data_IF_248237312726
#
_entry.id   IF_248237312726
#
_cell.length_a   1.000
_cell.length_b   1.000
_cell.length_c   1.000
_cell.angle_alpha   90.00
_cell.angle_beta   90.00
_cell.angle_gamma   90.00
#
_symmetry.space_group_name_H-M   'P 1'
#
loop_
_entity.id
_entity.type
_entity.pdbx_description
1 polymer ?
#
# COMPACT_ATOMS: atom_id res chain seq x y z
N UNK A 1 -11.07 -1.62 13.91
CA UNK A 1 -9.22 -0.94 14.04
C UNK A 1 -8.30 -1.93 13.44
N UNK A 2 -7.73 -0.70 12.48
CA UNK A 2 -6.32 -1.81 11.82
C UNK A 2 -5.59 -2.52 12.44
N UNK A 3 -4.84 -3.25 11.93
CA UNK A 3 -3.95 -4.24 12.57
C UNK A 3 -2.92 -4.30 12.27
N UNK A 4 -1.92 -3.60 12.81
CA UNK A 4 -0.61 -3.35 12.77
C UNK A 4 0.20 -4.86 12.04
N UNK A 5 -0.48 -5.70 12.39
CA UNK A 5 0.46 -7.20 12.24
C UNK A 5 0.24 -6.88 10.34
N UNK A 6 -0.45 -6.39 9.98
CA UNK A 6 -0.24 -6.75 8.47
C UNK A 6 0.61 -5.73 7.70
N UNK A 7 1.40 -4.44 8.33
CA UNK A 7 2.42 -4.07 7.84
C UNK A 7 4.33 -4.81 8.61
N UNK A 8 3.54 -5.24 9.35
CA UNK A 8 5.18 -5.81 10.66
C UNK A 8 5.89 -6.81 10.33
N UNK A 9 5.25 -7.16 9.22
CA UNK A 9 6.30 -8.23 8.20
C UNK A 9 7.36 -7.61 7.67
N UNK A 10 6.41 -6.17 6.47
CA UNK A 10 7.24 -5.49 5.66
C UNK A 10 8.31 -4.55 6.47
N UNK A 11 8.06 -4.00 7.69
CA UNK A 11 8.88 -3.32 8.19
C UNK A 11 9.66 -4.03 8.85
N UNK A 12 9.70 -4.85 9.64
CA UNK A 12 11.02 -5.78 10.26
C UNK A 12 11.77 -6.26 9.18
N UNK A 13 11.15 -6.71 7.84
CA UNK A 13 12.58 -7.09 6.86
C UNK A 13 12.67 -6.37 6.21
N UNK A 14 12.40 -4.50 6.14
CA UNK A 14 13.32 -3.65 5.49
C UNK A 14 14.45 -3.28 6.62
N UNK A 15 13.47 -3.28 7.81
CA UNK A 15 14.52 -3.09 9.15
C UNK A 15 15.72 -3.99 8.78
N UNK A 16 15.59 -5.06 9.16
CA UNK A 16 16.85 -6.14 9.41
C UNK A 16 17.43 -5.94 7.96
N UNK A 17 17.58 -5.81 6.68
CA UNK A 17 17.82 -5.64 5.58
C UNK A 17 18.85 -4.31 5.81
N UNK A 18 18.41 -3.40 6.26
CA UNK A 18 19.16 -2.18 6.63
C UNK A 18 20.24 -2.45 7.38
N UNK A 19 20.07 -2.98 8.42
CA UNK A 19 21.02 -3.52 9.44
C UNK A 19 22.04 -4.49 8.95
N UNK A 20 22.04 -5.53 7.82
CA UNK A 20 22.26 -6.42 7.43
C UNK A 20 23.41 -5.96 6.65
N UNK A 21 23.17 -5.05 5.45
CA UNK A 21 23.61 -4.27 4.73
C UNK A 21 24.19 -3.22 5.14
N UNK A 22 24.47 -2.31 6.09
CA UNK A 22 25.07 -1.63 6.68
C UNK A 22 26.23 -2.46 7.19
N UNK A 23 26.55 -3.61 7.69
CA UNK A 23 27.50 -4.22 8.11
C UNK A 23 28.32 -4.74 6.44
N UNK A 24 27.37 -5.32 5.73
CA UNK A 24 27.75 -6.35 5.02
C UNK A 24 27.10 -6.03 3.61
N UNK A 25 28.29 -5.67 2.71
CA UNK A 25 27.66 -4.56 1.62
C UNK A 25 27.64 -5.61 0.21
N UNK A 26 26.52 -6.80 0.54
CA UNK A 26 26.48 -7.88 -0.51
C UNK A 26 25.03 -8.16 -0.36
N UNK A 27 24.73 -7.70 -1.61
CA UNK A 27 23.27 -7.80 -2.23
C UNK A 27 22.64 -9.46 -1.93
N UNK A 28 23.82 -10.10 -2.37
CA UNK A 28 23.06 -11.42 -2.52
C UNK A 28 22.66 -12.32 -0.97
N UNK A 29 23.16 -11.64 -0.28
CA UNK A 29 22.85 -12.05 1.08
C UNK A 29 20.98 -12.05 1.36
N UNK A 30 20.86 -10.83 0.87
CA UNK A 30 19.53 -10.68 0.90
C UNK A 30 18.77 -11.55 0.36
N UNK A 31 18.89 -11.95 -1.35
CA UNK A 31 18.65 -13.14 -2.24
C UNK A 31 18.59 -14.61 -1.44
N UNK A 32 19.51 -15.33 -0.88
CA UNK A 32 19.45 -15.70 -0.08
C UNK A 32 18.48 -15.68 1.18
N UNK A 33 18.57 -14.61 1.78
CA UNK A 33 17.09 -14.61 2.92
C UNK A 33 15.56 -14.38 2.75
N UNK A 34 15.54 -13.98 1.64
CA UNK A 34 14.30 -13.94 0.61
C UNK A 34 13.84 -15.44 0.31
N UNK A 35 14.97 -16.25 -0.60
CA UNK A 35 14.93 -17.24 -0.67
C UNK A 35 14.06 -18.36 0.49
N UNK A 36 15.33 -18.65 1.15
CA UNK A 36 14.97 -19.10 2.32
C UNK A 36 13.33 -18.82 3.25
N UNK A 37 13.12 -18.17 3.52
CA UNK A 37 12.41 -17.29 4.12
C UNK A 37 10.74 -17.39 3.18
N UNK A 38 11.30 -17.72 1.77
CA UNK A 38 9.77 -18.04 0.87
C UNK A 38 9.49 -19.45 0.70
N UNK A 39 10.86 -20.41 0.84
CA UNK A 39 10.67 -21.63 0.95
C UNK A 39 10.24 -22.04 2.20
N UNK A 40 10.21 -21.42 3.20
CA UNK A 40 9.57 -21.63 4.74
C UNK A 40 8.14 -21.32 4.66
N UNK A 41 8.03 -20.05 4.01
CA UNK A 41 6.24 -20.13 3.94
C UNK A 41 5.41 -20.39 2.58
N UNK A 42 5.88 -20.71 1.75
CA UNK A 42 5.39 -21.57 1.03
C UNK A 42 5.34 -23.13 1.39
N UNK A 43 6.03 -23.44 2.63
CA UNK A 43 5.95 -25.06 3.23
C UNK A 43 4.69 -25.02 4.66
N UNK A 44 5.17 -23.91 4.85
CA UNK A 44 3.84 -22.61 6.01
C UNK A 44 2.36 -23.09 5.10
N UNK A 45 2.59 -22.92 4.20
CA UNK A 45 1.55 -22.48 3.09
C UNK A 45 0.68 -23.93 2.69
N UNK A 46 1.38 -25.10 2.73
CA UNK A 46 0.98 -26.33 1.98
C UNK A 46 0.57 -26.84 3.04
N UNK A 47 1.25 -26.77 4.40
CA UNK A 47 1.10 -27.65 5.66
C UNK A 47 -0.26 -27.29 6.87
N UNK A 48 -0.82 -25.63 6.43
CA UNK A 48 -1.80 -24.90 6.85
C UNK A 48 -2.63 -24.74 6.08
N UNK A 49 -3.07 -25.91 5.42
CA UNK A 49 -4.43 -25.41 5.24
C UNK A 49 -5.87 -25.03 5.49
N UNK A 50 -6.63 -23.91 5.30
CA UNK A 50 -7.38 -23.74 6.21
C UNK A 50 -8.64 -24.79 6.58
N UNK A 51 -9.10 -25.37 7.93
CA UNK A 51 -9.59 -26.21 8.38
C UNK A 51 -11.13 -25.96 7.17
N UNK A 52 -11.21 -26.52 6.26
CA UNK A 52 -13.07 -26.70 5.14
C UNK A 52 -13.85 -26.79 5.85
N UNK A 53 -14.35 -25.71 5.54
CA UNK A 53 -15.78 -25.05 6.26
C UNK A 53 -16.87 -26.61 7.13
N UNK A 54 -16.63 -26.42 8.16
CA UNK A 54 -17.82 -27.50 8.88
C UNK A 54 -18.65 -26.19 9.54
N UNK A 55 -19.17 -25.46 8.66
CA UNK A 55 -20.43 -24.35 9.24
C UNK A 55 -21.46 -25.67 10.08
N UNK A 56 -21.21 -25.80 11.37
CA UNK A 56 -22.20 -26.50 12.00
C UNK A 56 -22.82 -26.03 13.61
N UNK A 57 -22.42 -25.20 13.61
CA UNK A 57 -22.71 -24.28 14.94
C UNK A 57 -22.97 -23.05 15.07
N UNK A 58 -23.90 -22.90 15.34
CA UNK A 58 -24.84 -21.61 15.51
C UNK A 58 -24.67 -21.27 17.07
N UNK A 59 -23.51 -20.38 16.78
CA UNK A 59 -22.77 -19.95 18.00
C UNK A 59 -23.78 -18.61 18.60
N UNK A 60 -24.59 -19.28 19.19
CA UNK A 60 -25.44 -18.39 19.98
C UNK A 60 -24.54 -17.63 21.05
N UNK A 61 -24.17 -16.12 20.47
CA UNK A 61 -23.84 -14.80 21.06
C UNK A 61 -24.66 -14.51 21.95
N UNK A 62 -24.08 -14.37 23.19
CA UNK A 62 -25.06 -14.24 24.11
C UNK A 62 -24.97 -12.74 24.25
N UNK A 63 -26.19 -11.97 23.55
CA UNK A 63 -26.24 -10.27 23.61
C UNK A 63 -26.78 -9.55 24.98
N UNK A 64 -25.29 -9.65 25.90
CA UNK A 64 -25.51 -9.17 26.93
C UNK A 64 -24.29 -8.69 27.35
N UNK A 65 -23.04 -8.16 26.88
CA UNK A 65 -22.39 -7.57 27.12
C UNK A 65 -21.43 -6.75 25.97
N UNK A 66 -21.83 -4.92 26.21
CA UNK A 66 -21.28 -4.36 25.74
C UNK A 66 -20.30 -4.81 24.13
N UNK A 67 -21.11 -4.72 23.08
CA UNK A 67 -21.03 -4.91 22.04
C UNK A 67 -20.70 -3.46 21.64
N UNK A 68 -19.35 -2.53 22.07
CA UNK A 68 -19.27 -1.59 21.53
C UNK A 68 -19.94 -1.33 19.97
N UNK A 69 -21.09 -0.40 19.97
CA UNK A 69 -21.81 0.27 19.11
C UNK A 69 -21.28 -0.26 17.87
N UNK A 70 -21.70 -1.09 16.90
CA UNK A 70 -21.08 -1.10 15.62
C UNK A 70 -21.13 0.39 14.93
N UNK A 71 -20.38 0.62 14.45
CA UNK A 71 -20.09 2.14 13.82
C UNK A 71 -21.39 2.66 13.29
N UNK A 72 -21.75 3.45 13.68
CA UNK A 72 -22.99 4.15 12.98
C UNK A 72 -23.33 3.71 12.00
N UNK A 73 -24.24 3.08 11.21
CA UNK A 73 -24.79 2.67 10.08
C UNK A 73 -24.54 4.19 9.01
N UNK A 74 -23.47 4.71 8.74
CA UNK A 74 -23.53 5.70 7.80
C UNK A 74 -24.46 5.19 6.42
N UNK A 75 -25.25 5.60 6.19
CA UNK A 75 -25.58 4.99 4.63
C UNK A 75 -24.47 4.98 3.62
N UNK A 76 -23.55 4.21 2.90
CA UNK A 76 -22.69 5.21 2.24
C UNK A 76 -22.86 4.22 0.80
N UNK A 77 -23.10 5.17 0.19
CA UNK A 77 -23.35 4.73 -1.26
C UNK A 77 -22.31 5.34 -2.21
N UNK A 78 -21.69 4.67 -3.02
CA UNK A 78 -20.68 4.13 -4.10
C UNK A 78 -20.55 3.56 -5.37
N UNK A 79 -19.66 3.55 -6.24
CA UNK A 79 -19.66 3.03 -7.48
C UNK A 79 -18.26 1.93 -6.90
N UNK A 80 -18.61 0.98 -6.97
CA UNK A 80 -17.71 -0.35 -6.99
C UNK A 80 -16.53 -0.03 -7.45
N UNK A 81 -16.11 0.32 -8.91
CA UNK A 81 -14.95 0.49 -9.61
C UNK A 81 -14.43 1.83 -9.06
N UNK A 82 -14.92 2.60 -8.39
CA UNK A 82 -13.74 3.98 -7.63
C UNK A 82 -13.06 3.00 -6.65
N UNK A 83 -13.06 2.28 -5.18
CA UNK A 83 -12.00 1.59 -4.85
C UNK A 83 -11.35 0.60 -5.34
N UNK A 84 -11.55 -0.09 -5.92
CA UNK A 84 -11.03 -1.34 -6.62
C UNK A 84 -9.68 -0.35 -7.80
N UNK A 85 -10.36 0.81 -8.60
CA UNK A 85 -9.26 1.85 -9.68
C UNK A 85 -8.23 2.25 -8.41
N UNK A 86 -9.02 2.76 -7.21
CA UNK A 86 -7.66 3.48 -6.40
C UNK A 86 -6.40 2.87 -5.57
N UNK A 87 -7.65 1.04 -5.52
CA UNK A 87 -6.30 0.02 -4.77
C UNK A 87 -5.27 -0.09 -5.61
N UNK A 88 -6.07 -0.73 -7.26
CA UNK A 88 -5.07 -1.04 -8.12
C UNK A 88 -3.98 0.12 -8.10
N UNK A 89 -4.57 0.99 -8.37
CA UNK A 89 -3.43 2.43 -8.62
C UNK A 89 -2.03 2.17 -7.50
N UNK A 90 -2.67 2.65 -6.20
CA UNK A 90 -1.92 2.40 -4.87
C UNK A 90 -0.77 1.19 -5.06
N UNK A 91 -1.53 0.05 -5.24
CA UNK A 91 -0.64 -1.18 -5.65
C UNK A 91 0.57 -0.92 -7.00
N UNK A 92 -0.15 -0.34 -7.98
CA UNK A 92 1.08 0.25 -9.13
C UNK A 92 2.33 1.06 -8.73
N UNK A 93 1.99 2.02 -8.23
CA UNK A 93 2.65 3.08 -7.38
C UNK A 93 3.99 2.05 -6.32
N UNK A 94 3.46 1.69 -5.52
CA UNK A 94 4.22 0.83 -4.58
C UNK A 94 5.28 -0.37 -5.51
N UNK A 95 4.42 -1.19 -5.98
CA UNK A 95 5.56 -2.06 -7.19
C UNK A 95 6.42 -1.11 -8.21
N UNK A 96 5.86 -0.27 -8.51
CA UNK A 96 6.75 0.53 -9.65
C UNK A 96 8.15 0.96 -8.84
N UNK A 97 7.62 1.53 -7.74
CA UNK A 97 8.61 2.70 -6.92
C UNK A 97 9.75 1.22 -6.32
N UNK A 98 9.33 -0.09 -6.11
CA UNK A 98 10.06 -0.98 -5.33
C UNK A 98 10.88 -1.50 -6.64
N UNK A 99 10.69 -1.57 -8.08
CA UNK A 99 11.99 -1.74 -9.14
C UNK A 99 12.50 -0.04 -9.41
N UNK A 100 11.90 1.22 -9.60
CA UNK A 100 12.59 2.23 -9.77
C UNK A 100 13.84 2.60 -9.06
N UNK A 101 13.10 3.03 -7.73
CA UNK A 101 14.21 3.61 -7.11
C UNK A 101 15.63 2.68 -6.69
N UNK A 102 15.28 1.59 -6.79
CA UNK A 102 16.66 0.46 -6.24
C UNK A 102 17.73 1.21 -7.83
N UNK A 103 17.37 0.94 -8.61
CA UNK A 103 17.78 1.57 -10.14
C UNK A 103 18.42 2.78 -10.12
N UNK A 104 17.45 3.95 -9.35
CA UNK A 104 18.16 4.81 -9.33
C UNK A 104 19.04 5.26 -8.31
N UNK A 105 19.14 4.59 -7.25
CA UNK A 105 19.43 4.07 -6.34
C UNK A 105 20.96 4.13 -6.35
N UNK A 106 21.35 2.90 -7.28
CA UNK A 106 23.06 2.78 -8.14
C UNK A 106 23.33 3.75 -8.94
N UNK A 107 22.36 3.97 -9.77
CA UNK A 107 22.78 5.03 -10.77
C UNK A 107 23.19 6.47 -10.14
N UNK A 108 22.97 6.80 -8.95
CA UNK A 108 23.53 7.90 -8.21
C UNK A 108 24.46 7.17 -6.99
N UNK A 109 24.96 6.11 -6.75
CA UNK A 109 26.35 5.84 -6.62
C UNK A 109 25.57 5.57 -4.80
N UNK A 110 24.63 5.89 -4.27
CA UNK A 110 24.25 5.39 -3.25
C UNK A 110 24.81 3.64 -2.53
N UNK A 111 25.08 4.19 -1.19
CA UNK A 111 25.25 2.82 -0.55
C UNK A 111 23.97 1.75 -0.31
N UNK A 112 24.30 0.71 -0.39
CA UNK A 112 23.24 -0.27 -1.05
C UNK A 112 22.17 -0.69 0.19
N UNK A 113 22.46 -0.07 1.57
CA UNK A 113 21.62 -0.16 2.51
C UNK A 113 20.81 0.76 2.97
N UNK A 114 20.78 2.02 1.88
CA UNK A 114 19.87 2.93 1.85
C UNK A 114 18.22 2.44 0.89
N UNK A 115 18.79 1.80 0.22
CA UNK A 115 17.78 1.35 -0.45
C UNK A 115 16.63 0.05 0.72
N UNK A 116 17.10 -0.65 1.39
CA UNK A 116 16.29 -1.28 2.70
C UNK A 116 15.87 0.08 3.57
N UNK A 117 16.73 1.25 3.61
CA UNK A 117 16.29 2.43 4.92
C UNK A 117 15.11 3.08 4.39
N UNK A 118 15.16 3.53 3.31
CA UNK A 118 14.21 4.57 2.29
C UNK A 118 12.74 3.40 2.53
N UNK A 119 12.79 2.52 2.27
CA UNK A 119 11.66 1.46 1.88
C UNK A 119 10.97 1.10 3.52
N UNK A 120 11.98 1.01 4.62
CA UNK A 120 11.66 1.20 6.19
C UNK A 120 10.72 2.31 6.09
N UNK A 121 11.79 3.41 6.00
CA UNK A 121 10.89 4.62 6.36
C UNK A 121 10.01 4.84 6.00
N UNK A 122 9.33 4.50 4.33
CA UNK A 122 8.01 4.63 4.02
C UNK A 122 6.94 3.83 4.41
N UNK A 123 7.70 2.69 4.95
CA UNK A 123 6.65 1.29 5.23
C UNK A 123 6.40 1.70 6.60
N UNK A 124 7.16 2.33 7.53
CA UNK A 124 6.69 2.92 9.17
C UNK A 124 5.45 3.87 8.62
N UNK A 125 5.96 5.01 8.19
CA UNK A 125 4.97 6.64 8.02
C UNK A 125 3.49 5.82 7.44
N UNK A 126 4.06 4.91 6.22
CA UNK A 126 2.76 4.59 5.86
C UNK A 126 1.68 3.85 6.85
N UNK A 127 2.68 2.93 7.64
CA UNK A 127 1.51 2.17 8.95
C UNK A 127 1.13 3.13 9.44
N UNK A 128 2.09 4.23 10.06
CA UNK A 128 1.51 5.15 11.61
C UNK A 128 0.42 5.95 10.88
N UNK A 129 0.60 6.46 9.48
CA UNK A 129 -0.43 7.32 8.37
C UNK A 129 -2.07 6.02 8.58
N UNK A 130 -1.99 5.18 8.36
CA UNK A 130 -3.10 4.16 8.25
C UNK A 130 -3.68 4.01 9.62
N UNK A 131 -3.09 4.20 10.63
CA UNK A 131 -3.22 3.27 11.87
C UNK A 131 -4.21 4.70 12.23
N UNK A 132 -3.48 6.02 12.02
CA UNK A 132 -4.40 6.99 12.45
C UNK A 132 -5.50 7.80 11.59
N UNK A 133 -5.24 7.69 10.40
CA UNK A 133 -6.45 7.92 9.25
C UNK A 133 -7.68 6.63 9.07
N UNK A 134 -7.79 5.95 10.26
CA UNK A 134 -8.66 4.77 10.08
C UNK A 134 -9.60 4.98 11.07
N UNK A 135 -9.40 5.89 11.87
CA UNK A 135 -10.12 6.97 12.74
C UNK A 135 -10.84 8.12 12.29
N UNK A 136 -10.66 8.33 10.94
CA UNK A 136 -11.23 9.00 10.38
C UNK A 136 -12.46 9.30 9.85
N UNK A 137 -13.04 10.28 9.57
CA UNK A 137 -14.96 10.05 9.11
C UNK A 137 -14.55 9.97 7.53
N UNK A 138 -15.61 9.17 6.77
CA UNK A 138 -14.89 9.23 5.35
C UNK A 138 -15.13 10.83 4.71
N UNK A 139 -16.18 11.81 5.17
CA UNK A 139 -16.24 12.83 5.01
C UNK A 139 -14.51 13.40 4.78
N UNK A 140 -13.70 13.17 6.08
CA UNK A 140 -12.37 13.80 6.27
C UNK A 140 -11.67 13.15 5.25
N UNK A 141 -11.51 11.66 5.07
CA UNK A 141 -10.62 10.76 3.97
C UNK A 141 -10.88 11.59 2.96
N UNK A 142 -11.96 11.81 2.43
CA UNK A 142 -12.84 12.21 1.70
C UNK A 142 -11.75 13.37 1.11
N UNK A 143 -11.87 14.60 1.61
CA UNK A 143 -11.26 15.85 1.66
C UNK A 143 -9.84 15.55 1.53
N UNK A 144 -9.37 14.77 2.07
CA UNK A 144 -7.99 14.76 2.13
C UNK A 144 -6.85 13.85 0.72
N UNK A 145 -8.00 13.49 -0.39
CA UNK A 145 -7.35 12.34 -1.29
C UNK A 145 -6.94 13.55 -2.13
N UNK A 146 -7.25 14.56 -2.72
CA UNK A 146 -6.89 15.43 -3.52
C UNK A 146 -5.82 16.22 -2.96
N UNK A 147 -5.48 16.79 -1.69
CA UNK A 147 -4.11 17.17 -0.86
C UNK A 147 -3.42 15.82 -1.04
N UNK A 148 -3.33 15.09 -0.45
CA UNK A 148 -2.57 14.03 0.00
C UNK A 148 -1.90 13.05 -1.81
N UNK A 149 -2.93 13.00 -3.35
CA UNK A 149 -2.29 12.94 -4.09
C UNK A 149 -1.25 13.66 -5.11
N UNK A 150 -1.95 15.40 -4.67
CA UNK A 150 -0.89 16.25 -4.97
C UNK A 150 0.27 16.15 -4.56
N UNK A 151 0.70 15.90 -3.29
CA UNK A 151 1.89 15.67 -2.55
C UNK A 151 2.42 14.10 -3.17
N UNK A 152 1.71 13.52 -3.10
CA UNK A 152 2.34 11.79 -3.56
C UNK A 152 2.87 12.43 -5.35
N UNK A 153 2.26 12.97 -5.76
CA UNK A 153 2.38 13.57 -7.66
C UNK A 153 3.95 14.61 -7.29
N UNK A 154 4.30 15.34 -6.45
CA UNK A 154 5.28 15.77 -6.34
C UNK A 154 6.27 14.94 -6.02
N UNK A 155 5.78 14.16 -5.14
CA UNK A 155 6.95 13.86 -4.23
C UNK A 155 7.61 12.74 -5.38
N UNK A 156 6.85 12.15 -6.41
CA UNK A 156 7.11 11.15 -7.31
C UNK A 156 8.28 12.01 -8.40
N UNK A 157 7.85 13.20 -8.54
CA UNK A 157 8.66 14.33 -9.35
C UNK A 157 9.99 14.93 -9.02
N UNK A 158 9.78 14.81 -7.81
CA UNK A 158 10.64 15.36 -6.92
C UNK A 158 12.26 14.03 -7.12
N UNK A 159 11.94 13.04 -6.55
CA UNK A 159 12.44 11.79 -6.91
C UNK A 159 12.94 11.89 -8.26
N UNK A 160 12.42 11.99 -9.02
CA UNK A 160 12.60 11.97 -10.48
C UNK A 160 14.10 12.82 -10.94
N UNK A 161 13.61 13.99 -9.97
CA UNK A 161 15.34 15.29 -10.74
C UNK A 161 16.29 15.39 -9.46
N UNK A 162 15.84 14.63 -8.32
CA UNK A 162 16.75 15.12 -7.27
C UNK A 162 17.68 13.87 -7.65
N UNK A 163 18.78 14.26 -6.22
CA UNK A 163 19.98 13.37 -6.57
C UNK A 163 20.83 13.60 -4.55
N UNK A 164 20.15 14.26 -4.22
CA UNK A 164 20.26 14.44 -2.86
C UNK A 164 19.83 13.43 -1.70
N UNK A 165 20.53 12.76 -1.14
CA UNK A 165 19.98 11.42 0.02
C UNK A 165 18.96 11.49 0.81
N UNK A 166 19.59 12.60 1.62
CA UNK A 166 18.41 13.58 2.58
C UNK A 166 17.38 13.87 1.74
N UNK A 167 16.79 13.89 0.66
CA UNK A 167 15.84 14.70 0.32
C UNK A 167 15.31 13.49 -0.33
N UNK A 168 15.56 12.23 -0.35
CA UNK A 168 14.91 11.14 -1.03
C UNK A 168 14.59 10.68 0.49
N UNK A 169 15.03 10.43 1.78
CA UNK A 169 14.60 9.94 3.25
C UNK A 169 13.31 11.24 3.04
N UNK A 170 13.18 12.14 3.11
CA UNK A 170 12.43 13.27 3.07
C UNK A 170 11.05 12.77 2.02
N UNK A 171 11.15 12.35 0.92
CA UNK A 171 10.48 11.77 -0.03
C UNK A 171 9.95 10.31 0.12
N UNK A 172 10.63 9.54 0.78
CA UNK A 172 10.09 8.24 0.87
C UNK A 172 9.01 8.36 2.01
N UNK A 173 9.19 9.20 3.17
CA UNK A 173 8.32 9.48 4.27
C UNK A 173 6.88 10.21 3.59
N UNK A 174 7.16 11.31 3.34
CA UNK A 174 5.79 12.04 2.17
C UNK A 174 5.15 11.05 1.53
N UNK A 175 5.32 10.18 0.59
CA UNK A 175 5.10 9.00 0.01
C UNK A 175 4.53 8.22 0.67
N UNK A 176 4.99 7.63 1.57
CA UNK A 176 4.30 6.63 2.88
C UNK A 176 3.21 7.06 3.23
N UNK A 177 3.41 8.43 3.78
CA UNK A 177 2.11 9.05 4.35
C UNK A 177 0.77 9.37 3.52
N UNK A 178 1.41 10.05 2.45
CA UNK A 178 0.41 10.49 1.77
C UNK A 178 -0.40 9.53 1.03
N UNK A 179 0.47 8.74 0.38
CA UNK A 179 -0.27 7.42 -0.51
C UNK A 179 -1.21 6.73 0.15
N UNK A 180 -0.94 6.41 1.80
CA UNK A 180 -1.67 5.85 2.69
C UNK A 180 -3.23 6.57 2.74
N UNK A 181 -3.42 7.87 2.53
CA UNK A 181 -5.38 8.00 2.34
C UNK A 181 -5.74 7.08 0.77
N UNK A 182 -4.95 6.82 -0.02
CA UNK A 182 -5.46 6.21 -0.99
C UNK A 182 -6.08 4.69 -0.56
N UNK A 183 -5.56 4.04 0.23
CA UNK A 183 -4.99 3.11 0.82
C UNK A 183 -6.44 3.07 2.15
N UNK A 184 -6.49 3.64 2.89
CA UNK A 184 -7.49 3.79 3.39
C UNK A 184 -9.08 4.22 3.22
N UNK A 185 -8.93 4.97 2.42
CA UNK A 185 -10.24 5.45 1.68
C UNK A 185 -10.98 4.21 1.04
N UNK A 186 -10.08 3.69 -0.07
CA UNK A 186 -10.51 2.21 -0.48
C UNK A 186 -11.09 0.91 0.30
N UNK A 187 -10.14 0.80 1.23
CA UNK A 187 -10.46 0.33 2.23
C UNK A 187 -11.74 0.34 2.88
N UNK A 188 -11.95 1.27 3.49
CA UNK A 188 -13.29 1.60 4.18
C UNK A 188 -13.83 1.22 3.45
N UNK A 189 -14.36 1.58 2.12
CA UNK A 189 -15.42 1.46 1.13
C UNK A 189 -15.79 0.05 0.95
N UNK A 190 -14.20 -0.92 0.70
CA UNK A 190 -14.39 -2.23 0.24
C UNK A 190 -15.37 -2.76 1.93
N UNK A 191 -14.87 -2.60 3.30
CA UNK A 191 -15.44 -3.03 4.29
C UNK A 191 -17.42 -2.45 4.44
N UNK A 192 -17.27 -1.12 4.03
CA UNK A 192 -18.99 -0.99 4.21
C UNK A 192 -19.51 -1.38 2.86
N UNK A 193 -19.35 -1.93 1.85
CA UNK A 193 -19.31 -2.76 0.57
C UNK A 193 -20.23 -4.10 1.38
N UNK A 194 -18.90 -4.79 1.94
CA UNK A 194 -19.08 -6.25 2.84
C UNK A 194 -19.91 -6.34 3.95
N UNK A 195 -19.99 -5.11 4.94
CA UNK A 195 -20.98 -5.41 5.80
C UNK A 195 -22.17 -5.15 5.03
N UNK A 196 -22.30 -4.01 4.16
CA UNK A 196 -24.06 -3.87 3.42
C UNK A 196 -24.66 -5.21 2.92
N UNK A 197 -23.66 -6.37 2.21
CA UNK A 197 -24.01 -6.72 1.84
C UNK A 197 -24.17 -8.94 2.66
N UNK A 198 -23.60 -8.92 3.29
CA UNK A 198 -22.96 -9.95 4.57
C UNK A 198 -22.22 -10.64 3.81
N UNK A 199 -20.78 -10.10 3.22
CA UNK A 199 -20.19 -10.92 2.27
C UNK A 199 -18.61 -10.92 2.61
N UNK A 200 -17.72 -11.47 2.26
CA UNK A 200 -16.45 -11.12 2.09
C UNK A 200 -15.40 -10.92 0.66
N UNK A 201 -16.59 -11.13 -0.60
CA UNK A 201 -16.23 -11.78 -1.81
C UNK A 201 -15.66 -9.86 -2.52
N UNK A 202 -15.87 -8.92 -1.29
CA UNK A 202 -15.03 -7.59 -1.87
C UNK A 202 -13.84 -7.37 -1.53
N UNK A 203 -13.21 -8.23 -0.29
CA UNK A 203 -11.95 -8.35 0.09
C UNK A 203 -11.09 -8.81 -0.90
N UNK A 204 -11.78 -9.87 -1.40
CA UNK A 204 -11.02 -10.84 -2.42
C UNK A 204 -10.67 -9.66 -3.82
N UNK A 205 -11.87 -8.70 -4.44
CA UNK A 205 -11.45 -8.09 -5.09
C UNK A 205 -10.31 -6.87 -4.85
N UNK A 206 -10.46 -6.53 -4.03
CA UNK A 206 -9.41 -5.62 -2.80
C UNK A 206 -8.17 -6.26 -3.20
N UNK A 207 -7.96 -7.10 -2.67
CA UNK A 207 -6.97 -7.85 -2.84
C UNK A 207 -6.23 -7.94 -4.37
N UNK A 208 -7.02 -8.51 -5.14
CA UNK A 208 -6.75 -8.99 -6.71
C UNK A 208 -6.35 -7.70 -7.10
N UNK A 209 -7.14 -6.56 -7.17
CA UNK A 209 -6.90 -5.39 -7.78
C UNK A 209 -5.06 -4.85 -7.19
N UNK A 210 -5.17 -4.82 -5.99
CA UNK A 210 -3.73 -4.14 -5.18
C UNK A 210 -2.95 -5.42 -6.29
N UNK A 211 -2.90 -6.68 -5.81
CA UNK A 211 -2.03 -7.60 -6.61
C UNK A 211 -1.44 -7.36 -8.00
N UNK A 212 -2.66 -7.11 -8.85
CA UNK A 212 -2.52 -6.99 -10.60
C UNK A 212 -1.75 -5.60 -10.18
N UNK A 213 -1.84 -4.57 -9.87
CA UNK A 213 -1.25 -2.69 -9.49
C UNK A 213 0.34 -2.74 -9.73
N UNK A 214 0.73 -4.10 -8.52
CA UNK A 214 1.92 -4.68 -8.05
C UNK A 214 2.55 -5.65 -9.08
N UNK A 215 2.14 -5.99 -9.69
CA UNK A 215 2.66 -7.27 -10.43
C UNK A 215 3.05 -6.74 -12.37
N UNK A 216 1.85 -5.91 -12.52
CA UNK A 216 2.43 -5.23 -14.07
C UNK A 216 3.42 -3.81 -14.16
N UNK A 217 3.39 -3.64 -12.50
CA UNK A 217 4.20 -1.93 -12.29
C UNK A 217 5.70 -2.37 -12.56
N UNK A 218 5.76 -3.66 -12.00
CA UNK A 218 7.73 -3.71 -12.01
C UNK A 218 7.77 -3.86 -13.79
N UNK A 219 6.71 -4.69 -14.63
CA UNK A 219 6.81 -4.68 -15.67
C UNK A 219 6.68 -4.06 -16.95
N UNK A 220 6.22 -2.73 -16.56
CA UNK A 220 6.00 -1.52 -17.18
C UNK A 220 6.98 -0.48 -17.07
N UNK A 221 7.34 -0.41 -15.85
CA UNK A 221 8.39 0.82 -15.36
C UNK A 221 9.43 -0.24 -15.79
N UNK A 222 9.87 -1.53 -16.17
CA UNK A 222 11.50 -1.71 -16.44
C UNK A 222 11.08 -1.71 -17.71
N UNK A 223 10.71 -1.61 -18.72
CA UNK A 223 10.53 -0.73 -19.75
C UNK A 223 11.02 0.69 -19.97
N UNK A 224 10.54 1.43 -19.43
CA UNK A 224 10.81 2.65 -18.74
C UNK A 224 11.95 3.03 -18.62
N UNK A 225 12.12 2.36 -17.55
CA UNK A 225 13.51 2.79 -16.88
C UNK A 225 14.99 1.91 -17.85
N UNK A 226 14.75 1.30 -18.39
CA UNK A 226 15.83 0.93 -19.60
C UNK A 226 16.26 1.71 -20.69
N UNK A 227 15.04 2.93 -20.65
CA UNK A 227 15.59 4.54 -21.45
C UNK A 227 15.91 5.50 -20.36
N UNK A 228 15.12 5.85 -19.56
CA UNK A 228 15.71 6.49 -18.17
C UNK A 228 15.13 6.16 -16.94
N UNK A 229 15.61 6.08 -15.91
CA UNK A 229 15.06 5.84 -14.31
C UNK A 229 14.48 7.08 -14.07
N UNK A 230 14.87 8.18 -14.34
CA UNK A 230 13.95 9.76 -14.18
C UNK A 230 12.62 9.59 -14.65
N UNK A 231 12.88 9.57 -16.25
CA UNK A 231 11.12 8.87 -16.72
C UNK A 231 10.55 7.85 -16.59
N UNK A 232 10.92 7.04 -15.30
CA UNK A 232 9.92 6.21 -14.91
C UNK A 232 9.49 6.52 -13.03
N UNK A 233 9.99 7.84 -12.88
CA UNK A 233 9.32 8.45 -11.89
C UNK A 233 8.12 9.52 -12.77
N UNK A 234 8.48 10.09 -13.38
CA UNK A 234 7.22 10.69 -13.74
C UNK A 234 6.38 10.37 -14.48
N UNK A 235 6.35 8.91 -14.94
CA UNK A 235 5.45 8.18 -15.17
C UNK A 235 4.35 7.31 -14.34
N UNK A 236 4.89 7.90 -13.18
CA UNK A 236 4.42 7.38 -11.98
C UNK A 236 3.49 8.53 -11.36
N UNK A 237 4.36 9.86 -11.38
CA UNK A 237 3.37 11.21 -11.39
C UNK A 237 2.61 11.62 -11.83
N UNK A 238 2.32 11.35 -13.05
CA UNK A 238 1.67 11.32 -14.08
C UNK A 238 0.40 10.21 -14.18
N UNK A 239 0.30 9.01 -13.69
CA UNK A 239 -0.48 8.03 -13.41
C UNK A 239 -1.17 8.61 -11.76
N UNK A 240 -0.81 8.99 -11.02
CA UNK A 240 -0.97 9.40 -10.18
C UNK A 240 -1.64 10.85 -10.14
N UNK A 241 -1.68 11.52 -10.97
CA UNK A 241 -2.17 12.68 -11.70
C UNK A 241 -3.92 12.17 -12.32
N UNK A 242 -3.59 11.15 -13.25
CA UNK A 242 -4.40 10.68 -14.07
C UNK A 242 -5.70 9.81 -13.04
N UNK A 243 -4.75 9.37 -11.52
CA UNK A 243 -5.80 8.65 -10.76
C UNK A 243 -6.42 10.01 -9.83
N UNK A 244 -5.47 11.12 -9.45
CA UNK A 244 -6.21 12.59 -9.32
C UNK A 244 -7.57 12.57 -10.04
N UNK A 245 -7.47 13.02 -11.16
CA UNK A 245 -8.70 13.33 -12.13
C UNK A 245 -9.91 12.16 -12.17
N UNK A 246 -9.54 11.18 -12.25
CA UNK A 246 -10.94 10.09 -11.92
C UNK A 246 -10.90 10.15 -10.71
N UNK A 247 -10.55 10.13 -9.46
CA UNK A 247 -10.85 10.02 -8.50
C UNK A 247 -11.89 11.85 -8.58
N UNK A 248 -11.54 12.97 -8.77
CA UNK A 248 -12.27 13.81 -8.46
C UNK A 248 -13.68 14.16 -9.41
N UNK A 249 -13.69 13.24 -10.61
CA UNK A 249 -14.85 12.84 -11.58
C UNK A 249 -15.77 12.55 -10.74
N UNK A 250 -15.23 11.50 -10.09
CA UNK A 250 -16.26 9.90 -9.30
C UNK A 250 -16.79 10.53 -7.39
N UNK A 251 -15.86 11.43 -7.37
CA UNK A 251 -15.99 11.65 -5.54
C UNK A 251 -17.11 11.88 -5.17
N UNK A 252 -17.99 12.92 -6.23
CA UNK A 252 -19.42 13.57 -6.11
C UNK A 252 -20.59 11.76 -5.65
N UNK A 253 -19.70 11.01 -6.46
CA UNK A 253 -20.56 9.76 -6.10
C UNK A 253 -20.65 8.70 -4.91
N UNK A 254 -19.43 9.35 -3.83
CA UNK A 254 -19.39 8.88 -2.86
C UNK A 254 -20.62 9.40 -1.83
N UNK A 255 -21.57 9.07 -1.71
CA UNK A 255 -22.54 9.82 -0.47
C UNK A 255 -22.95 9.38 0.60
N UNK A 256 -22.21 10.42 1.69
CA UNK A 256 -22.78 9.68 3.34
C UNK A 256 -24.13 10.49 3.34
N UNK A 257 -24.97 9.51 4.15
CA UNK A 257 -26.52 9.79 4.57
C UNK A 257 -26.43 9.67 5.71
#
# INVERSE_FOLDING_TARGET
KYSLAWNFGGIFSYALGFLILFYIENIQIMFLFALFFAIIGFSMALIIQEPSHSFNKEIIVPINEGVKETPQREHISFPLLLPLFMIGIYGFLIGGMGLIYPIKSEILNFALFTNYLFFFLRMSTQTISISKSMDFKIKTTKKMIPISNLLVIFSLFLMGINRDLFIFAILFCAFGIFNSFYYTLAFKLIVFRNIANNTSKYSIYFETAIGIGFFFAPILCGFIVAIDANLAFFFLSLLSLLSLVIYLLFKNKIKTN
#
